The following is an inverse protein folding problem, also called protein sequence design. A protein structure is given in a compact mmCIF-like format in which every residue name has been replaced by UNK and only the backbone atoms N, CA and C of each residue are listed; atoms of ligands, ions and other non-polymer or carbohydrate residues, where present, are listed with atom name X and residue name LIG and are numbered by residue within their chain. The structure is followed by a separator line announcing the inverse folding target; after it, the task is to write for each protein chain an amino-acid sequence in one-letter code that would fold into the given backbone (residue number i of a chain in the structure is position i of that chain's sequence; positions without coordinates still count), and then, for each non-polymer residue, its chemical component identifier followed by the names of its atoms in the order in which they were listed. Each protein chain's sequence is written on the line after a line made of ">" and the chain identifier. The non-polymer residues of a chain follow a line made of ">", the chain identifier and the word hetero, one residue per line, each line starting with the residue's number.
data_IF_083523165804
#
_entry.id   IF_083523165804
#
_cell.length_a   1.000
_cell.length_b   1.000
_cell.length_c   1.000
_cell.angle_alpha   90.00
_cell.angle_beta   90.00
_cell.angle_gamma   90.00
#
_symmetry.space_group_name_H-M   'P 1'
#
loop_
_entity.id
_entity.type
_entity.pdbx_description
1 polymer ?
#
# COMPACT_ATOMS: atom_id res chain seq x y z
N UNK A 1 -29.98 36.90 -16.57
CA UNK A 1 -28.92 37.16 -17.86
C UNK A 1 -27.74 38.24 -17.86
N UNK A 2 -28.33 39.39 -17.40
CA UNK A 2 -27.50 40.39 -17.13
C UNK A 2 -26.75 41.02 -15.92
N UNK A 3 -26.31 39.90 -14.72
CA UNK A 3 -25.64 39.98 -14.10
C UNK A 3 -24.88 39.22 -14.11
N UNK A 4 -24.77 37.83 -14.73
CA UNK A 4 -23.68 36.87 -15.39
C UNK A 4 -23.10 37.19 -16.70
N UNK A 5 -23.50 38.54 -17.32
CA UNK A 5 -22.48 39.44 -18.55
C UNK A 5 -21.86 40.58 -18.10
N UNK A 6 -22.13 41.04 -16.02
CA UNK A 6 -21.48 42.17 -15.51
C UNK A 6 -20.18 40.82 -14.77
N UNK A 7 -20.34 40.38 -14.27
CA UNK A 7 -19.36 39.51 -13.75
C UNK A 7 -18.09 38.51 -14.78
N UNK A 8 -18.79 38.59 -16.08
CA UNK A 8 -17.72 38.12 -16.65
C UNK A 8 -16.97 39.16 -17.34
N UNK A 9 -17.46 40.67 -17.42
CA UNK A 9 -16.78 41.86 -17.68
C UNK A 9 -15.71 42.15 -16.59
N UNK A 10 -16.13 42.12 -15.17
CA UNK A 10 -15.62 42.38 -14.46
C UNK A 10 -14.24 41.40 -14.13
N UNK A 11 -14.34 39.94 -14.29
CA UNK A 11 -13.16 38.82 -14.24
C UNK A 11 -12.29 39.21 -15.38
N UNK A 12 -12.90 39.79 -16.88
CA UNK A 12 -11.91 39.82 -17.68
C UNK A 12 -11.06 41.23 -17.91
N UNK A 13 -11.64 42.65 -16.89
CA UNK A 13 -11.43 43.66 -16.62
C UNK A 13 -9.66 43.42 -15.42
N UNK A 14 -10.46 42.33 -14.11
CA UNK A 14 -9.54 41.75 -13.26
C UNK A 14 -7.98 41.19 -13.90
N UNK A 15 -8.44 40.45 -15.05
CA UNK A 15 -7.44 39.36 -15.83
C UNK A 15 -6.41 40.95 -17.14
N UNK A 16 -6.98 41.72 -17.15
CA UNK A 16 -6.86 43.01 -18.11
C UNK A 16 -5.48 43.47 -16.97
N UNK A 17 -5.83 43.97 -15.84
CA UNK A 17 -4.92 44.28 -14.63
C UNK A 17 -4.19 43.52 -14.66
N UNK A 18 -4.42 42.51 -14.42
CA UNK A 18 -2.89 41.39 -14.04
C UNK A 18 -1.91 41.20 -15.14
N UNK A 19 -2.83 41.11 -16.25
CA UNK A 19 -1.93 41.52 -17.53
C UNK A 19 -1.13 42.56 -17.74
N UNK A 20 -1.49 43.46 -17.17
CA UNK A 20 -0.71 45.40 -17.53
C UNK A 20 0.49 45.15 -16.28
N UNK A 21 0.12 44.19 -15.08
CA UNK A 21 1.12 44.64 -14.32
C UNK A 21 2.79 43.37 -14.57
N UNK A 22 2.19 42.25 -15.74
CA UNK A 22 2.94 41.32 -16.22
C UNK A 22 3.54 41.79 -16.98
N UNK A 23 3.37 42.65 -17.72
CA UNK A 23 4.04 43.20 -19.30
C UNK A 23 5.61 43.84 -19.37
N UNK A 24 6.01 44.20 -18.07
CA UNK A 24 7.33 44.77 -17.70
C UNK A 24 8.22 44.02 -18.09
N UNK A 25 7.91 42.20 -17.58
CA UNK A 25 8.96 41.47 -17.62
C UNK A 25 8.82 40.93 -18.41
N UNK A 26 7.90 40.97 -20.01
CA UNK A 26 8.26 39.81 -21.06
C UNK A 26 9.01 41.11 -21.67
N UNK A 27 9.42 42.42 -21.97
CA UNK A 27 10.18 43.54 -22.19
C UNK A 27 11.85 42.91 -22.34
N UNK A 28 11.93 41.73 -21.30
CA UNK A 28 13.33 41.26 -21.71
C UNK A 28 13.63 39.82 -21.96
N UNK A 29 12.56 39.18 -22.61
CA UNK A 29 12.93 38.17 -23.92
C UNK A 29 12.85 38.58 -25.50
N UNK A 30 13.64 38.56 -25.73
CA UNK A 30 13.89 38.47 -27.29
C UNK A 30 12.83 38.71 -28.17
N UNK A 31 13.09 39.56 -29.27
CA UNK A 31 12.44 40.28 -30.25
C UNK A 31 11.86 39.18 -31.56
N UNK A 32 12.31 38.07 -31.40
CA UNK A 32 12.38 37.13 -32.41
C UNK A 32 11.16 35.85 -32.65
N UNK A 33 10.07 36.28 -31.64
CA UNK A 33 8.45 35.35 -31.68
C UNK A 33 7.84 35.93 -31.66
N UNK A 34 7.72 37.47 -31.90
CA UNK A 34 6.18 37.68 -32.42
C UNK A 34 5.50 37.60 -33.72
N UNK A 35 4.69 36.58 -34.41
CA UNK A 35 3.70 36.32 -35.18
C UNK A 35 3.35 35.11 -34.93
N UNK A 36 1.95 35.64 -33.71
CA UNK A 36 0.79 35.18 -33.46
C UNK A 36 -0.57 35.29 -33.54
N UNK A 37 -1.34 34.85 -34.62
CA UNK A 37 -3.08 35.18 -34.86
C UNK A 37 -3.64 35.47 -33.40
N UNK A 38 -4.47 36.05 -33.21
CA UNK A 38 -5.03 36.87 -31.96
C UNK A 38 -5.17 35.54 -30.72
N UNK A 39 -5.76 35.04 -31.02
CA UNK A 39 -6.35 32.97 -30.78
C UNK A 39 -5.35 32.64 -29.63
N UNK A 40 -4.03 32.15 -30.50
CA UNK A 40 -3.01 31.45 -30.03
C UNK A 40 -2.42 32.96 -28.86
N UNK A 41 -2.09 34.02 -28.57
CA UNK A 41 -1.53 34.90 -27.98
C UNK A 41 -2.63 34.73 -26.72
N UNK A 42 -4.08 33.95 -26.63
CA UNK A 42 -5.07 34.54 -25.39
C UNK A 42 -4.27 33.24 -24.41
N UNK A 43 -4.36 31.89 -25.72
CA UNK A 43 -3.99 30.77 -24.92
C UNK A 43 -3.06 30.39 -24.39
N UNK A 44 -1.67 31.31 -24.77
CA UNK A 44 -0.46 31.49 -24.50
C UNK A 44 -0.40 32.47 -23.04
N UNK A 45 -0.77 33.20 -23.07
CA UNK A 45 -1.06 34.12 -21.74
C UNK A 45 -1.72 33.36 -20.63
N UNK A 46 -3.06 32.52 -21.18
CA UNK A 46 -3.60 31.74 -20.16
C UNK A 46 -2.73 30.40 -19.77
N UNK A 47 -2.13 29.99 -20.27
CA UNK A 47 -1.03 29.34 -20.38
C UNK A 47 -0.16 29.35 -19.32
N UNK A 48 0.44 30.52 -19.54
CA UNK A 48 1.43 31.16 -18.61
C UNK A 48 1.12 31.67 -17.12
N UNK A 49 -0.34 32.31 -17.12
CA UNK A 49 -0.79 32.78 -16.01
C UNK A 49 -1.25 31.41 -14.88
N UNK A 50 -1.80 30.43 -15.62
CA UNK A 50 -2.13 29.32 -14.93
C UNK A 50 -0.58 28.28 -14.35
N UNK A 51 0.35 28.96 -15.07
CA UNK A 51 1.69 28.38 -14.56
C UNK A 51 2.24 29.76 -13.86
N UNK A 52 2.37 30.56 -13.49
CA UNK A 52 2.87 31.58 -12.40
C UNK A 52 1.56 31.15 -11.39
N UNK A 53 0.58 31.10 -11.74
CA UNK A 53 -0.53 31.23 -10.21
C UNK A 53 -0.28 29.72 -9.94
N UNK A 54 0.13 28.68 -10.14
CA UNK A 54 -0.01 27.71 -9.47
C UNK A 54 1.89 27.99 -8.85
N UNK A 55 2.93 28.70 -9.14
CA UNK A 55 4.15 28.88 -8.95
C UNK A 55 3.64 29.53 -7.70
N UNK A 56 2.55 31.00 -7.37
CA UNK A 56 2.05 31.48 -5.94
C UNK A 56 1.67 30.43 -5.02
N UNK A 57 1.33 29.59 -5.19
CA UNK A 57 0.44 28.68 -3.60
C UNK A 57 2.12 28.47 -2.88
N UNK A 58 1.88 28.91 -1.70
CA UNK A 58 2.93 28.92 -0.79
C UNK A 58 3.58 27.52 -1.09
N UNK A 59 4.34 26.88 -1.27
CA UNK A 59 5.37 26.06 -0.94
C UNK A 59 5.61 25.81 0.07
N UNK A 60 4.05 25.00 0.85
CA UNK A 60 4.97 24.28 2.01
C UNK A 60 6.26 23.29 1.30
N UNK A 61 7.17 23.68 2.13
CA UNK A 61 8.60 22.90 1.65
C UNK A 61 8.29 21.66 2.96
N UNK A 62 7.89 20.98 2.33
CA UNK A 62 7.51 19.46 2.95
C UNK A 62 8.94 18.80 2.55
N UNK A 63 9.51 18.97 3.49
CA UNK A 63 10.99 18.05 3.75
C UNK A 63 10.71 16.49 2.44
N UNK A 64 11.15 16.39 1.26
CA UNK A 64 10.87 16.11 0.65
C UNK A 64 11.97 14.28 1.27
N UNK A 65 10.44 13.01 1.45
CA UNK A 65 11.56 12.22 2.66
C UNK A 65 11.76 10.97 1.83
N UNK A 66 12.35 11.71 0.41
CA UNK A 66 12.66 10.84 -0.86
C UNK A 66 14.12 10.18 -0.31
N UNK A 67 14.52 9.30 -0.40
CA UNK A 67 15.45 8.41 -0.16
C UNK A 67 16.12 8.30 -1.37
N UNK A 68 17.36 8.97 -1.89
CA UNK A 68 18.39 9.42 -2.91
C UNK A 68 19.55 8.53 -2.69
N UNK A 69 19.22 7.20 -3.37
CA UNK A 69 20.35 6.28 -2.99
C UNK A 69 22.07 6.66 -3.90
N UNK A 70 22.97 7.48 -3.56
CA UNK A 70 24.04 7.28 -4.18
C UNK A 70 24.63 6.84 -5.28
N UNK A 71 24.45 7.42 -6.13
CA UNK A 71 24.87 7.04 -7.91
C UNK A 71 24.04 5.67 -8.37
N UNK A 72 22.85 6.01 -8.18
CA UNK A 72 22.01 4.85 -8.39
C UNK A 72 21.50 5.09 -9.93
N UNK A 73 21.38 4.21 -10.65
CA UNK A 73 21.19 3.90 -12.03
C UNK A 73 20.12 2.77 -12.09
N UNK A 74 19.43 3.10 -12.92
CA UNK A 74 18.49 1.77 -13.23
C UNK A 74 18.89 0.86 -13.99
N UNK A 75 18.95 -0.56 -13.53
CA UNK A 75 20.09 -1.86 -13.86
C UNK A 75 19.53 -2.04 -14.94
N UNK A 76 18.09 -1.89 -15.44
CA UNK A 76 17.22 -2.48 -16.62
C UNK A 76 16.42 -1.37 -17.59
N UNK A 77 16.26 -1.09 -18.28
CA UNK A 77 15.24 -0.23 -19.27
C UNK A 77 13.79 0.10 -18.72
N UNK A 78 12.79 1.12 -19.18
CA UNK A 78 11.66 0.71 -19.27
C UNK A 78 11.19 -0.50 -19.61
N UNK A 79 11.64 -0.85 -20.80
CA UNK A 79 10.65 -1.87 -21.74
C UNK A 79 11.17 -3.09 -21.03
N UNK A 80 12.42 -3.65 -20.29
CA UNK A 80 13.06 -4.47 -19.55
C UNK A 80 12.19 -4.20 -18.44
N UNK A 81 11.80 -3.43 -17.54
CA UNK A 81 11.44 -3.53 -16.24
C UNK A 81 9.97 -3.80 -16.58
N UNK A 82 9.64 -3.35 -17.72
CA UNK A 82 7.64 -4.06 -17.80
C UNK A 82 7.72 -5.33 -18.20
N UNK A 83 8.59 -5.95 -18.93
CA UNK A 83 8.94 -7.24 -19.22
C UNK A 83 9.47 -7.89 -17.24
N UNK A 84 9.68 -7.21 -17.24
CA UNK A 84 10.46 -7.92 -16.00
C UNK A 84 9.17 -8.22 -14.79
N UNK A 85 8.21 -7.31 -15.13
CA UNK A 85 6.98 -6.91 -13.80
C UNK A 85 5.84 -8.02 -14.47
N UNK A 86 5.96 -8.25 -15.11
CA UNK A 86 5.24 -9.53 -16.14
C UNK A 86 6.10 -11.05 -15.64
N UNK A 87 6.71 -10.98 -15.90
CA UNK A 87 7.30 -12.46 -15.49
C UNK A 87 7.47 -12.30 -13.98
N UNK A 88 7.58 -11.56 -13.13
CA UNK A 88 7.21 -11.54 -11.67
C UNK A 88 5.84 -11.95 -11.30
N UNK A 89 5.28 -11.45 -11.86
CA UNK A 89 4.15 -11.39 -11.41
C UNK A 89 3.18 -12.61 -12.12
N UNK A 90 3.52 -13.06 -13.00
CA UNK A 90 2.88 -14.47 -13.55
C UNK A 90 3.76 -15.52 -12.38
N UNK A 91 4.75 -15.52 -12.18
CA UNK A 91 5.72 -16.78 -11.72
C UNK A 91 4.99 -16.77 -10.29
N UNK A 92 5.22 -15.36 -9.87
CA UNK A 92 4.88 -14.64 -8.31
C UNK A 92 3.70 -15.73 -7.80
N UNK A 93 2.53 -15.56 -8.19
CA UNK A 93 1.27 -15.84 -8.59
C UNK A 93 1.15 -17.13 -8.69
N UNK A 94 1.72 -17.77 -9.45
CA UNK A 94 1.80 -19.24 -9.48
C UNK A 94 2.15 -19.72 -8.33
N UNK A 95 3.53 -20.23 -8.26
CA UNK A 95 3.93 -20.45 -6.71
C UNK A 95 3.35 -20.26 -5.62
N UNK A 96 2.88 -19.28 -5.19
CA UNK A 96 1.83 -18.39 -4.38
C UNK A 96 0.99 -18.80 -3.85
N UNK A 97 0.11 -19.52 -5.34
CA UNK A 97 -1.33 -20.29 -4.96
C UNK A 97 -1.12 -22.02 -5.38
N UNK A 98 0.16 -22.04 -5.74
CA UNK A 98 0.35 -23.65 -5.36
C UNK A 98 0.88 -24.13 -3.96
N UNK A 99 1.91 -22.96 -3.68
CA UNK A 99 2.06 -23.61 -1.99
C UNK A 99 1.04 -23.24 -1.27
N UNK A 100 -0.13 -22.39 -1.15
CA UNK A 100 -1.09 -22.36 0.07
C UNK A 100 -2.61 -22.96 -0.36
N UNK A 101 -2.04 -23.62 -1.77
CA UNK A 101 -3.68 -24.39 -1.98
C UNK A 101 -5.07 -23.33 -2.93
N UNK A 102 -4.08 -21.93 -3.24
CA UNK A 102 -5.31 -21.18 -3.33
C UNK A 102 -5.98 -21.17 -4.82
N UNK A 103 -7.26 -20.84 -5.21
CA UNK A 103 -8.00 -21.08 -6.46
C UNK A 103 -7.32 -19.45 -6.37
N UNK A 104 -7.95 -19.07 -7.60
CA UNK A 104 -7.48 -17.29 -8.49
C UNK A 104 -9.32 -16.76 -8.35
N UNK A 105 -9.70 -15.77 -7.70
CA UNK A 105 -11.51 -15.22 -7.52
C UNK A 105 -11.21 -13.94 -7.99
N UNK A 106 -12.13 -13.66 -8.70
CA UNK A 106 -11.98 -12.26 -8.87
C UNK A 106 -12.91 -11.33 -7.71
N UNK A 107 -12.59 -10.22 -7.49
CA UNK A 107 -13.25 -9.28 -6.42
C UNK A 107 -13.25 -8.48 -7.04
N UNK A 108 -14.14 -7.46 -5.75
CA UNK A 108 -14.48 -6.04 -6.36
C UNK A 108 -13.98 -5.35 -5.95
N UNK A 109 -13.80 -3.94 -6.78
CA UNK A 109 -12.88 -3.04 -6.46
C UNK A 109 -13.65 -1.75 -5.67
N UNK A 110 -14.89 -2.19 -5.37
CA UNK A 110 -15.56 -1.18 -4.67
C UNK A 110 -16.52 -2.04 -3.63
N UNK A 111 -16.86 -1.52 -2.75
CA UNK A 111 -18.34 -1.98 -1.82
C UNK A 111 -19.24 -1.59 -1.25
N UNK A 112 -20.15 -1.63 -0.72
CA UNK A 112 -21.19 -0.63 -0.41
C UNK A 112 -21.03 -0.03 1.01
N UNK A 113 -20.99 1.01 1.01
CA UNK A 113 -20.75 1.43 2.33
C UNK A 113 -21.49 1.12 3.58
N UNK A 114 -20.88 1.26 4.81
CA UNK A 114 -21.36 1.10 6.50
C UNK A 114 -22.28 -0.63 6.32
N UNK A 115 -21.44 -1.45 5.73
CA UNK A 115 -21.61 -2.87 5.61
C UNK A 115 -20.19 -3.86 7.00
N UNK A 116 -19.62 -2.78 7.17
CA UNK A 116 -18.19 -3.68 7.72
C UNK A 116 -17.57 -4.25 7.03
N UNK A 117 -17.21 -4.41 5.36
CA UNK A 117 -16.85 -4.92 4.84
C UNK A 117 -15.39 -4.75 4.71
N UNK A 118 -15.04 -2.99 4.18
CA UNK A 118 -14.36 -2.57 4.00
C UNK A 118 -13.31 -2.51 4.69
N UNK A 119 -12.47 -1.74 5.22
CA UNK A 119 -10.88 -2.02 6.21
C UNK A 119 -11.36 -0.14 6.46
N UNK A 120 -10.94 -0.07 7.64
CA UNK A 120 -10.60 1.63 7.76
C UNK A 120 -8.98 1.32 8.08
N UNK A 121 -8.07 0.35 8.08
CA UNK A 121 -6.92 0.58 8.07
C UNK A 121 -6.19 0.89 9.48
N UNK A 122 -5.73 1.82 10.01
CA UNK A 122 -5.70 2.09 11.49
C UNK A 122 -6.78 3.02 11.75
N UNK A 123 -8.03 3.45 11.15
CA UNK A 123 -9.36 4.04 11.99
C UNK A 123 -9.38 5.54 11.37
N UNK A 124 -8.39 6.21 10.37
CA UNK A 124 -8.34 7.62 10.15
C UNK A 124 -8.47 7.81 8.97
N UNK A 125 -8.11 6.97 8.00
CA UNK A 125 -7.68 6.74 6.40
C UNK A 125 -9.57 7.15 5.78
N UNK A 126 -9.59 7.79 5.11
CA UNK A 126 -10.39 8.28 4.16
C UNK A 126 -10.59 7.12 2.91
N UNK A 127 -11.89 6.84 2.80
CA UNK A 127 -12.07 6.02 1.85
C UNK A 127 -12.97 6.81 0.96
N UNK A 128 -12.08 6.40 -0.33
CA UNK A 128 -12.66 6.97 -2.03
C UNK A 128 -13.92 6.68 -2.14
N UNK A 129 -14.71 7.75 -2.02
CA UNK A 129 -16.78 7.62 -2.11
C UNK A 129 -17.07 8.29 -3.05
N UNK A 130 -18.29 7.00 -4.03
CA UNK A 130 -19.42 7.80 -4.68
C UNK A 130 -20.34 7.28 -4.64
N UNK A 131 -21.80 7.94 -5.01
CA UNK A 131 -22.81 7.53 -5.50
C UNK A 131 -23.48 6.53 -6.18
N UNK A 132 -24.31 6.01 -6.24
CA UNK A 132 -24.41 4.79 -7.19
C UNK A 132 -26.34 5.47 -7.59
N UNK A 133 -26.36 5.89 -8.47
CA UNK A 133 -27.60 6.39 -9.59
C UNK A 133 -28.51 5.31 -8.97
N UNK A 134 -28.60 4.00 -9.64
CA UNK A 134 -29.85 3.24 -9.54
C UNK A 134 -29.97 2.74 -8.48
N UNK A 135 -28.99 3.35 -6.95
CA UNK A 135 -29.43 1.77 -6.08
C UNK A 135 -29.91 3.44 -5.16
N UNK A 136 -30.54 4.49 -5.96
CA UNK A 136 -30.88 5.48 -4.83
C UNK A 136 -29.79 6.65 -4.35
N UNK A 137 -28.88 7.01 -4.63
CA UNK A 137 -27.54 7.25 -4.45
C UNK A 137 -26.76 6.76 -3.51
N UNK A 138 -27.25 5.93 -2.95
CA UNK A 138 -26.46 4.58 -1.70
C UNK A 138 -24.88 5.01 -2.16
N UNK A 139 -23.90 5.02 -0.80
CA UNK A 139 -22.56 5.51 -1.38
C UNK A 139 -21.94 3.88 -1.68
N UNK A 140 -20.76 3.69 -2.73
CA UNK A 140 -19.89 3.03 -2.30
C UNK A 140 -18.33 4.03 -1.93
N UNK A 141 -17.80 2.59 -1.46
CA UNK A 141 -16.31 3.05 -1.35
C UNK A 141 -15.16 2.27 -1.65
N UNK A 142 -14.12 2.40 -2.57
CA UNK A 142 -13.19 1.54 -3.02
C UNK A 142 -12.13 1.27 -1.98
N UNK A 143 -12.14 -0.15 -2.13
CA UNK A 143 -11.30 -0.96 -1.12
C UNK A 143 -10.04 -0.43 -0.39
N UNK A 144 -9.69 -0.40 0.92
CA UNK A 144 -8.50 -0.15 1.58
C UNK A 144 -8.35 -1.90 1.13
N UNK A 145 -9.03 -2.62 1.81
CA UNK A 145 -8.72 -4.29 1.65
C UNK A 145 -9.34 -5.07 1.45
N UNK A 146 -9.36 -6.39 0.88
CA UNK A 146 -9.91 -7.69 0.51
C UNK A 146 -10.55 -8.45 2.07
N UNK A 147 -9.73 -8.25 3.14
CA UNK A 147 -9.55 -9.23 4.09
C UNK A 147 -10.93 -9.79 4.87
N UNK A 148 -12.19 -8.79 4.96
CA UNK A 148 -12.93 -9.44 4.99
C UNK A 148 -13.53 -9.90 4.30
N UNK A 149 -13.68 -9.14 2.59
CA UNK A 149 -14.48 -9.50 1.79
C UNK A 149 -14.12 -11.08 1.39
N UNK A 150 -12.75 -11.23 1.21
CA UNK A 150 -12.42 -12.98 1.31
C UNK A 150 -12.90 -14.04 1.91
N UNK A 151 -12.78 -13.94 3.44
CA UNK A 151 -13.10 -15.00 4.39
C UNK A 151 -14.96 -14.90 3.96
N UNK A 152 -15.60 -13.82 3.82
CA UNK A 152 -16.79 -13.93 3.01
C UNK A 152 -17.08 -14.81 1.97
N UNK A 153 -16.51 -14.93 0.83
CA UNK A 153 -16.24 -15.36 -0.11
C UNK A 153 -16.11 -16.96 -0.18
N UNK A 154 -14.91 -17.06 1.00
CA UNK A 154 -14.71 -18.77 1.21
C UNK A 154 -15.85 -19.36 1.81
N UNK A 155 -16.87 -18.57 2.89
CA UNK A 155 -17.90 -19.30 3.13
C UNK A 155 -18.99 -19.23 2.18
N UNK A 156 -19.30 -18.79 1.41
CA UNK A 156 -20.30 -18.58 0.11
C UNK A 156 -19.76 -19.80 -1.06
N UNK A 157 -18.63 -20.04 -0.89
CA UNK A 157 -18.16 -21.21 -1.79
C UNK A 157 -17.57 -22.27 -1.46
N UNK A 158 -18.30 -22.28 0.24
CA UNK A 158 -17.36 -23.69 0.49
C UNK A 158 -16.69 -24.31 0.72
N UNK A 159 -15.56 -23.37 1.17
CA UNK A 159 -14.12 -23.90 0.63
C UNK A 159 -13.95 -24.65 1.53
N UNK A 160 -13.23 -25.90 1.36
CA UNK A 160 -12.39 -27.08 2.69
C UNK A 160 -11.62 -26.41 3.11
N UNK A 161 -11.29 -26.76 4.78
CA UNK A 161 -10.20 -26.45 5.50
C UNK A 161 -8.73 -26.92 4.78
N UNK A 162 -7.59 -26.40 4.68
CA UNK A 162 -6.30 -26.48 4.18
C UNK A 162 -6.53 -26.02 2.61
N UNK A 163 -7.46 -25.22 1.70
CA UNK A 163 -7.47 -24.69 0.93
C UNK A 163 -8.14 -23.32 0.56
N UNK A 164 -7.65 -22.17 -0.42
CA UNK A 164 -8.02 -20.95 -0.09
C UNK A 164 -8.01 -20.76 -1.86
N UNK A 165 -8.52 -19.30 -1.40
CA UNK A 165 -8.59 -17.97 -2.90
C UNK A 165 -7.43 -16.73 -2.65
N UNK A 166 -7.31 -16.40 -3.77
CA UNK A 166 -6.71 -14.96 -3.99
C UNK A 166 -7.15 -14.48 -5.34
N UNK A 167 -6.80 -13.18 -4.78
CA UNK A 167 -7.33 -12.36 -6.00
C UNK A 167 -5.67 -11.37 -6.43
N UNK A 168 -6.18 -10.25 -7.42
CA UNK A 168 -5.12 -9.22 -7.64
C UNK A 168 -6.36 -8.03 -6.66
N UNK A 169 -5.94 -7.26 -5.70
CA UNK A 169 -6.69 -6.30 -5.15
C UNK A 169 -5.96 -4.92 -5.88
N UNK A 170 -6.93 -4.00 -6.08
CA UNK A 170 -6.31 -2.99 -6.19
C UNK A 170 -6.92 -2.16 -5.26
N UNK A 171 -6.45 -0.92 -4.72
CA UNK A 171 -7.15 0.03 -3.70
C UNK A 171 -6.66 1.02 -3.75
N UNK A 172 -7.18 2.20 -3.48
CA UNK A 172 -6.54 3.75 -3.33
C UNK A 172 -6.56 4.40 -2.07
N UNK A 173 -5.78 4.65 -1.55
CA UNK A 173 -5.45 5.12 -0.52
C UNK A 173 -4.69 6.98 -0.18
N UNK A 174 -6.52 7.61 -0.62
CA UNK A 174 -6.35 8.94 -0.33
C UNK A 174 -5.68 9.69 0.06
N UNK A 175 -4.91 9.23 1.50
CA UNK A 175 -4.55 9.73 2.73
C UNK A 175 -3.04 9.60 2.77
N UNK A 176 -2.41 8.69 1.73
CA UNK A 176 -1.33 7.96 2.02
C UNK A 176 -0.22 9.06 1.98
N UNK A 177 0.94 8.87 2.65
CA UNK A 177 2.36 9.99 2.45
C UNK A 177 3.33 8.95 1.82
N UNK A 178 3.46 10.01 -0.01
CA UNK A 178 4.05 9.64 -1.21
C UNK A 178 5.55 10.02 0.08
N UNK A 179 6.04 8.68 -0.89
CA UNK A 179 7.75 8.30 -0.80
C UNK A 179 7.66 7.57 -1.49
N UNK A 180 9.79 6.88 -1.61
CA UNK A 180 10.36 5.54 -2.68
C UNK A 180 9.15 4.23 -2.35
N UNK A 181 8.43 3.55 -1.33
CA UNK A 181 7.84 2.50 -1.17
C UNK A 181 6.10 2.81 -0.78
N UNK A 182 5.85 4.04 -1.17
CA UNK A 182 4.12 4.52 -0.60
C UNK A 182 3.92 5.31 -1.89
N UNK A 183 2.46 4.91 -2.21
CA UNK A 183 1.26 5.13 -3.53
C UNK A 183 0.18 5.21 -3.13
N UNK A 184 -0.26 6.45 -3.94
CA UNK A 184 -1.76 6.81 -4.04
C UNK A 184 -2.50 5.34 -4.11
N UNK A 185 -2.09 4.70 -5.56
CA UNK A 185 -2.60 3.05 -6.30
C UNK A 185 -1.66 2.18 -5.35
N UNK A 186 -2.87 1.13 -4.65
CA UNK A 186 -1.89 -0.38 -3.82
C UNK A 186 -2.32 -1.29 -4.41
N UNK A 187 -1.81 -2.27 -4.93
CA UNK A 187 -1.63 -3.29 -5.50
C UNK A 187 -1.16 -4.59 -4.87
N UNK A 188 -2.31 -5.64 -4.47
CA UNK A 188 -1.80 -7.01 -3.63
C UNK A 188 -2.21 -8.04 -4.48
N UNK A 189 -1.44 -9.48 -4.23
CA UNK A 189 -1.86 -10.18 -3.97
C UNK A 189 -2.37 -10.66 -2.59
N UNK A 190 -4.11 -10.27 -2.81
CA UNK A 190 -4.52 -10.64 -1.17
C UNK A 190 -5.07 -11.98 -1.15
N UNK A 191 -4.89 -12.89 -0.39
CA UNK A 191 -5.24 -13.94 -0.29
C UNK A 191 -5.70 -14.18 1.11
N UNK A 192 -6.31 -15.72 1.06
CA UNK A 192 -6.76 -16.18 2.43
C UNK A 192 -7.40 -17.79 1.99
N UNK A 193 -7.06 -18.52 3.69
CA UNK A 193 -7.15 -19.94 3.36
C UNK A 193 -8.09 -20.16 4.67
N UNK A 194 -8.95 -21.37 4.40
CA UNK A 194 -9.77 -21.96 5.64
C UNK A 194 -8.91 -23.12 6.60
N UNK A 195 -8.97 -22.75 7.51
CA UNK A 195 -7.92 -23.40 8.29
C UNK A 195 -9.00 -24.25 9.63
N UNK A 196 -8.59 -25.19 10.37
CA UNK A 196 -8.99 -25.91 11.21
C UNK A 196 -8.74 -25.10 13.09
N UNK A 197 -9.48 -25.24 13.88
CA UNK A 197 -9.35 -24.89 15.20
C UNK A 197 -7.63 -25.26 15.93
N UNK A 198 -7.38 -26.38 15.77
CA UNK A 198 -6.20 -27.18 15.96
C UNK A 198 -5.19 -26.17 14.96
N UNK A 199 -5.08 -25.13 14.07
CA UNK A 199 -3.89 -24.71 12.53
C UNK A 199 -4.26 -22.99 13.71
N UNK A 200 -5.00 -22.98 14.94
CA UNK A 200 -4.68 -21.40 15.22
C UNK A 200 -3.40 -21.24 16.31
N UNK A 201 -2.44 -21.04 16.07
CA UNK A 201 -0.95 -21.34 16.51
C UNK A 201 0.01 -20.68 15.80
N UNK A 202 0.81 -19.62 16.28
CA UNK A 202 1.74 -19.59 15.67
C UNK A 202 3.04 -20.14 15.02
N UNK A 203 2.80 -21.46 15.58
CA UNK A 203 3.84 -22.81 14.69
C UNK A 203 3.11 -22.82 13.44
N UNK A 204 1.80 -22.76 13.09
CA UNK A 204 1.09 -22.84 11.79
C UNK A 204 1.58 -21.61 10.88
N UNK A 205 1.46 -20.26 11.68
CA UNK A 205 1.61 -18.99 10.83
C UNK A 205 3.19 -18.58 10.95
N UNK A 206 3.81 -19.48 11.21
CA UNK A 206 5.32 -19.56 11.19
C UNK A 206 5.36 -20.51 9.44
N UNK A 207 5.09 -21.66 9.86
CA UNK A 207 4.80 -22.26 8.65
C UNK A 207 4.29 -21.61 7.30
N UNK A 208 3.56 -21.05 7.61
CA UNK A 208 2.83 -20.31 6.42
C UNK A 208 3.65 -19.17 5.75
N UNK A 209 4.32 -18.18 6.69
CA UNK A 209 5.39 -17.53 6.38
C UNK A 209 6.61 -18.10 5.43
N UNK A 210 7.19 -19.56 6.03
CA UNK A 210 8.06 -20.20 5.57
C UNK A 210 7.57 -20.02 3.88
N UNK A 211 6.33 -20.62 4.23
CA UNK A 211 6.36 -21.06 2.47
C UNK A 211 5.91 -19.92 1.42
N UNK A 212 5.67 -19.18 1.54
CA UNK A 212 5.62 -17.69 1.23
C UNK A 212 6.72 -17.02 1.10
N UNK A 213 7.42 -17.31 1.74
CA UNK A 213 9.17 -16.73 2.11
C UNK A 213 10.10 -17.72 0.46
N UNK A 214 9.58 -18.73 0.92
CA UNK A 214 10.26 -19.79 -0.55
C UNK A 214 9.74 -19.33 -1.75
N UNK A 215 8.19 -18.94 -1.47
CA UNK A 215 7.49 -18.64 -3.29
C UNK A 215 8.32 -17.08 -3.63
N UNK A 216 8.82 -16.49 -2.45
CA UNK A 216 9.59 -14.90 -2.73
C UNK A 216 11.16 -15.06 -3.72
N UNK A 217 11.72 -15.90 -2.55
CA UNK A 217 12.84 -16.93 -3.32
C UNK A 217 13.12 -16.80 -4.27
N UNK A 218 12.17 -17.76 -4.79
CA UNK A 218 12.39 -18.87 -6.15
C UNK A 218 11.98 -17.29 -7.32
N UNK A 219 11.36 -16.55 -7.00
CA UNK A 219 11.29 -15.19 -8.09
C UNK A 219 12.48 -14.52 -8.34
N UNK A 220 13.11 -14.16 -6.99
CA UNK A 220 14.32 -14.07 -6.99
C UNK A 220 15.55 -14.51 -8.15
N UNK A 221 15.36 -15.87 -7.76
CA UNK A 221 16.53 -17.02 -8.64
C UNK A 221 15.91 -16.32 -10.21
N UNK A 222 14.72 -16.49 -10.58
CA UNK A 222 14.19 -16.40 -11.78
C UNK A 222 14.60 -15.09 -12.60
N UNK A 223 13.85 -13.67 -11.32
CA UNK A 223 14.60 -12.69 -12.06
C UNK A 223 16.18 -12.69 -12.15
N UNK A 224 17.07 -13.22 -11.73
CA UNK A 224 18.50 -12.58 -11.56
C UNK A 224 19.04 -13.57 -12.62
N UNK A 225 18.23 -15.16 -12.98
CA UNK A 225 18.44 -15.81 -14.43
C UNK A 225 18.14 -14.91 -15.27
N UNK A 226 16.55 -14.49 -15.40
CA UNK A 226 16.93 -13.64 -16.78
C UNK A 226 17.40 -12.24 -16.77
N UNK A 227 17.73 -11.89 -15.61
CA UNK A 227 18.60 -10.48 -15.96
C UNK A 227 19.82 -10.73 -15.32
N UNK A 228 20.68 -11.21 -15.67
CA UNK A 228 22.28 -11.38 -15.11
C UNK A 228 22.94 -10.09 -14.59
N UNK A 229 22.41 -8.98 -15.14
CA UNK A 229 22.84 -7.96 -14.24
C UNK A 229 22.47 -7.75 -12.76
N UNK A 230 21.18 -8.54 -12.23
CA UNK A 230 20.51 -8.17 -11.12
C UNK A 230 21.68 -9.79 -10.06
N UNK A 231 21.51 -9.11 -9.06
CA UNK A 231 22.04 -10.28 -7.67
C UNK A 231 21.47 -10.40 -6.73
N UNK A 232 21.10 -11.80 -6.46
CA UNK A 232 20.26 -12.42 -5.33
C UNK A 232 20.85 -11.68 -3.88
N UNK A 233 19.62 -11.02 -2.98
CA UNK A 233 20.44 -10.87 -1.96
C UNK A 233 19.20 -10.99 -0.37
N UNK A 234 18.57 -12.36 -1.16
CA UNK A 234 17.14 -12.80 -0.12
C UNK A 234 18.23 -13.80 0.46
N UNK A 235 18.15 -13.77 2.26
CA UNK A 235 18.46 -15.06 3.13
C UNK A 235 17.94 -16.22 3.12
N UNK A 236 18.67 -16.95 2.93
CA UNK A 236 18.09 -18.38 2.75
C UNK A 236 16.98 -18.86 3.70
N UNK A 237 17.20 -18.03 4.54
CA UNK A 237 15.59 -18.65 5.92
C UNK A 237 15.48 -17.08 6.61
N UNK A 238 14.08 -16.82 6.50
CA UNK A 238 13.39 -15.66 7.33
C UNK A 238 13.86 -15.77 8.60
N UNK A 239 13.78 -14.84 9.52
CA UNK A 239 14.30 -15.04 10.85
C UNK A 239 12.72 -14.39 11.50
N UNK A 240 12.66 -14.91 12.71
CA UNK A 240 10.80 -14.95 13.48
C UNK A 240 11.57 -14.09 14.82
N UNK A 241 10.74 -13.00 14.88
CA UNK A 241 11.05 -12.06 16.40
C UNK A 241 9.50 -11.67 16.53
N UNK A 242 9.55 -11.49 17.78
CA UNK A 242 7.89 -10.74 18.54
C UNK A 242 8.17 -9.28 18.48
N UNK A 243 7.21 -8.11 18.47
CA UNK A 243 7.52 -7.10 18.80
C UNK A 243 8.06 -6.91 20.09
N UNK A 244 7.39 -7.35 20.82
CA UNK A 244 8.02 -7.33 22.36
C UNK A 244 9.33 -7.46 22.78
N UNK A 245 9.81 -8.52 22.30
CA UNK A 245 11.33 -9.02 22.30
C UNK A 245 12.46 -7.66 21.52
N UNK A 246 11.09 -7.47 20.23
CA UNK A 246 12.28 -6.42 19.38
C UNK A 246 12.60 -4.84 20.34
N UNK A 247 11.26 -4.74 20.91
CA UNK A 247 11.38 -3.89 21.93
C UNK A 247 12.56 -3.65 22.94
N UNK A 248 12.53 -5.12 23.97
CA UNK A 248 13.71 -4.99 25.16
C UNK A 248 14.87 -5.09 23.93
N UNK A 249 15.27 -5.63 22.98
CA UNK A 249 16.28 -5.51 21.87
C UNK A 249 16.76 -4.02 22.03
N UNK A 250 16.20 -3.19 21.46
CA UNK A 250 16.33 -1.93 20.79
C UNK A 250 15.11 -0.82 22.21
N UNK A 251 15.10 -0.79 23.26
CA UNK A 251 14.18 -0.31 23.84
C UNK A 251 13.98 1.98 23.25
N UNK A 252 15.42 1.77 23.04
CA UNK A 252 15.39 3.49 22.84
C UNK A 252 15.03 3.71 21.67
N UNK A 253 15.01 2.92 20.79
CA UNK A 253 14.77 3.62 19.56
C UNK A 253 13.11 3.31 19.19
N UNK A 254 12.67 3.75 17.91
CA UNK A 254 11.35 4.39 17.21
C UNK A 254 10.82 2.34 16.80
N UNK A 255 9.69 2.10 16.48
CA UNK A 255 8.80 0.93 15.78
C UNK A 255 9.88 0.90 14.93
N UNK A 256 10.15 1.87 13.64
CA UNK A 256 10.78 1.83 12.36
C UNK A 256 11.86 1.87 12.23
N UNK A 257 12.74 2.34 13.30
CA UNK A 257 14.32 1.81 13.66
C UNK A 257 14.56 0.89 14.28
N UNK A 258 13.68 0.37 15.01
CA UNK A 258 14.17 -1.24 15.38
C UNK A 258 13.08 -2.23 14.14
N UNK A 259 12.69 -1.96 13.16
CA UNK A 259 12.25 -2.80 12.07
C UNK A 259 13.41 -2.48 11.19
N UNK A 260 14.55 -1.96 10.86
CA UNK A 260 15.70 -1.41 10.03
C UNK A 260 17.03 -1.77 10.71
N UNK A 261 16.69 -1.95 11.94
CA UNK A 261 18.05 -2.55 12.63
C UNK A 261 17.59 -4.18 13.06
N UNK A 262 16.77 -5.13 13.14
CA UNK A 262 16.16 -6.21 13.19
C UNK A 262 16.86 -6.89 11.57
N UNK A 263 16.02 -6.24 10.69
CA UNK A 263 15.78 -6.41 9.31
C UNK A 263 17.08 -6.30 8.43
N UNK A 264 18.19 -5.24 9.09
CA UNK A 264 19.69 -5.23 8.65
C UNK A 264 20.80 -6.45 9.43
N UNK A 265 20.17 -7.11 10.43
CA UNK A 265 20.77 -8.31 10.84
C UNK A 265 20.66 -9.23 10.40
N UNK A 266 19.70 -9.44 9.79
CA UNK A 266 18.99 -10.71 9.54
C UNK A 266 18.60 -10.93 7.75
N UNK A 267 18.72 -10.27 7.20
CA UNK A 267 18.08 -9.61 6.14
C UNK A 267 16.53 -10.18 5.53
N UNK A 268 15.80 -10.83 6.23
CA UNK A 268 14.65 -11.11 6.30
C UNK A 268 13.85 -11.30 7.42
N UNK A 269 12.87 -10.54 7.73
CA UNK A 269 12.45 -10.67 9.31
C UNK A 269 10.71 -10.77 9.26
N UNK A 270 10.03 -11.80 10.19
CA UNK A 270 8.89 -11.73 10.47
C UNK A 270 8.35 -11.11 11.88
N UNK A 271 8.35 -9.99 11.79
CA UNK A 271 7.81 -9.72 13.15
C UNK A 271 6.23 -10.07 13.29
N UNK A 272 6.20 -10.38 14.78
CA UNK A 272 4.93 -11.45 15.38
C UNK A 272 4.12 -10.74 16.39
N UNK A 273 2.91 -9.84 16.06
CA UNK A 273 2.34 -9.47 17.60
C UNK A 273 2.19 -8.04 16.98
N UNK A 274 2.02 -7.97 16.06
CA UNK A 274 0.99 -6.66 15.54
C UNK A 274 -0.36 -6.11 16.24
N UNK A 275 -0.27 -4.98 16.37
CA UNK A 275 -1.58 -4.09 16.76
C UNK A 275 -1.76 -4.33 18.03
N UNK A 276 -1.44 -4.99 19.02
CA UNK A 276 -1.56 -5.34 20.60
C UNK A 276 -0.80 -4.08 21.27
N UNK A 277 -0.77 -3.81 22.72
CA UNK A 277 0.14 -2.90 23.50
C UNK A 277 0.96 -3.70 23.89
N UNK A 278 2.17 -3.62 23.42
CA UNK A 278 3.65 -4.01 24.37
C UNK A 278 3.77 -3.64 25.35
N UNK A 279 4.80 -4.36 25.97
CA UNK A 279 5.23 -4.12 27.32
C UNK A 279 4.94 -2.76 27.87
N UNK A 280 5.98 -1.22 27.34
CA UNK A 280 5.88 -0.12 27.44
C UNK A 280 4.36 0.21 27.57
N UNK A 281 3.79 -0.06 27.06
CA UNK A 281 2.07 0.17 27.31
C UNK A 281 1.50 0.84 25.44
N UNK A 282 2.50 1.02 24.50
CA UNK A 282 2.27 1.54 22.96
C UNK A 282 2.02 0.48 22.54
N UNK A 283 1.57 0.35 21.33
CA UNK A 283 1.87 -0.31 20.23
C UNK A 283 3.15 -0.45 19.47
N UNK A 284 3.32 -1.45 18.70
CA UNK A 284 4.95 -1.49 17.66
C UNK A 284 3.92 -0.59 16.57
N UNK A 285 2.84 -1.47 16.09
CA UNK A 285 2.03 -0.16 14.79
C UNK A 285 0.74 -0.63 15.33
N UNK A 286 0.15 0.23 14.63
CA UNK A 286 -1.30 0.07 14.07
C UNK A 286 -2.09 -1.15 13.41
N UNK A 287 -3.49 -2.05 13.65
CA UNK A 287 -4.15 -3.11 13.32
C UNK A 287 -5.31 -2.66 13.68
N UNK A 288 -5.96 -2.58 12.36
CA UNK A 288 -7.87 -2.63 12.69
C UNK A 288 -8.12 -4.03 13.72
N UNK A 289 -9.14 -3.71 14.53
CA UNK A 289 -9.63 -4.81 15.45
C UNK A 289 -10.41 -6.41 15.14
N UNK A 290 -10.84 -6.17 13.74
CA UNK A 290 -11.46 -6.92 13.20
C UNK A 290 -11.13 -8.07 11.74
N UNK A 291 -10.10 -7.72 11.78
CA UNK A 291 -9.79 -9.12 11.10
C UNK A 291 -8.64 -10.03 11.06
N UNK A 292 -7.06 -9.51 12.02
CA UNK A 292 -5.80 -10.46 12.21
C UNK A 292 -6.24 -10.43 13.87
N UNK A 293 -5.92 -11.11 14.07
CA UNK A 293 -5.57 -11.81 15.94
C UNK A 293 -4.82 -11.36 16.18
N UNK A 294 -4.19 -10.13 17.06
CA UNK A 294 -3.15 -9.89 17.61
C UNK A 294 -3.48 -9.83 19.16
N UNK A 295 -4.59 -10.31 19.69
CA UNK A 295 -4.87 -10.47 21.17
C UNK A 295 -4.48 -11.90 21.67
N UNK A 296 -4.67 -13.38 21.19
CA UNK A 296 -4.38 -14.57 21.81
C UNK A 296 -3.14 -14.87 21.81
N UNK A 297 -3.33 -14.94 23.55
CA UNK A 297 -2.16 -15.63 23.88
C UNK A 297 -1.17 -16.93 23.50
N UNK A 298 -0.32 -16.88 22.65
CA UNK A 298 0.22 -18.01 22.63
C UNK A 298 0.78 -19.34 23.53
N UNK A 299 1.20 -20.74 22.91
CA UNK A 299 1.55 -21.49 24.31
C UNK A 299 3.09 -20.75 24.74
N UNK A 300 3.49 -20.34 24.01
CA UNK A 300 4.85 -19.56 24.91
C UNK A 300 5.10 -18.00 25.53
N UNK A 301 3.27 -17.88 25.68
CA UNK A 301 2.98 -17.06 26.56
C UNK A 301 3.11 -15.27 25.96
N UNK A 302 3.59 -15.78 24.87
CA UNK A 302 3.63 -14.20 23.92
C UNK A 302 1.96 -13.90 23.06
N UNK A 303 2.09 -12.82 22.76
CA UNK A 303 0.84 -12.51 22.17
C UNK A 303 0.35 -11.90 20.74
N UNK A 304 -0.67 -12.77 19.91
CA UNK A 304 -1.09 -12.48 18.68
C UNK A 304 -0.26 -13.59 17.27
N UNK A 305 -1.41 -13.80 17.07
CA UNK A 305 -0.96 -14.58 15.91
C UNK A 305 -1.01 -13.66 14.27
N UNK A 306 -0.63 -12.69 14.32
CA UNK A 306 -0.23 -11.96 13.16
C UNK A 306 0.90 -11.52 13.19
N UNK A 307 1.40 -10.67 11.74
CA UNK A 307 2.90 -9.80 11.85
C UNK A 307 2.89 -9.37 10.37
N UNK A 308 3.88 -8.85 10.23
CA UNK A 308 4.92 -8.12 9.15
C UNK A 308 5.69 -8.87 8.59
N UNK A 309 5.97 -9.39 7.20
CA UNK A 309 7.35 -9.37 6.59
C UNK A 309 7.61 -8.84 6.31
N UNK A 310 9.19 -7.89 6.82
CA UNK A 310 10.39 -7.27 5.93
C UNK A 310 11.38 -7.76 5.32
N UNK A 311 11.75 -7.21 4.66
CA UNK A 311 12.96 -7.50 3.69
C UNK A 311 14.27 -6.55 4.03
N UNK A 312 15.16 -6.55 4.26
CA UNK A 312 16.06 -5.63 4.13
C UNK A 312 17.08 -5.27 2.67
N UNK A 313 16.37 -4.08 2.61
CA UNK A 313 16.42 -3.82 0.75
C UNK A 313 17.72 -3.20 0.28
N UNK A 314 18.95 -3.64 -0.24
CA UNK A 314 20.23 -3.09 -0.13
C UNK A 314 20.26 -1.57 -1.02
N UNK A 315 19.64 -1.42 -2.40
CA UNK A 315 19.11 -0.36 -2.87
C UNK A 315 18.97 0.89 -2.14
N UNK A 316 17.82 0.22 -1.36
CA UNK A 316 17.26 1.93 -0.60
C UNK A 316 18.00 2.50 1.02
N UNK A 317 19.06 1.29 1.31
CA UNK A 317 19.61 0.56 2.62
C UNK A 317 18.58 0.78 3.71
N UNK A 318 17.23 0.09 3.44
CA UNK A 318 16.41 0.63 4.54
C UNK A 318 15.21 -0.78 4.63
N UNK A 319 14.66 -1.47 5.66
CA UNK A 319 13.53 -1.94 5.57
C UNK A 319 12.32 -1.94 4.89
N UNK A 320 11.88 -2.65 3.81
CA UNK A 320 10.62 -2.49 3.57
C UNK A 320 10.07 -3.73 3.46
N UNK A 321 8.51 -3.35 3.77
CA UNK A 321 8.03 -4.15 4.30
C UNK A 321 6.80 -4.86 2.77
N UNK A 322 7.01 -5.96 2.56
CA UNK A 322 6.28 -6.59 2.07
C UNK A 322 4.69 -7.47 1.92
N UNK A 323 4.76 -7.95 3.00
CA UNK A 323 3.38 -8.53 3.92
C UNK A 323 2.93 -8.27 5.06
N UNK A 324 1.80 -8.18 5.29
CA UNK A 324 1.15 -8.24 6.68
C UNK A 324 0.35 -9.37 6.16
N UNK A 325 0.26 -10.35 7.16
CA UNK A 325 -0.89 -11.83 7.41
C UNK A 325 -0.57 -12.13 8.81
N UNK A 326 -1.86 -12.78 9.04
CA UNK A 326 -2.26 -13.50 10.19
C UNK A 326 -3.71 -14.27 10.27
N UNK A 327 -3.69 -15.56 11.39
CA UNK A 327 -4.69 -15.58 11.48
C UNK A 327 -5.79 -15.04 12.01
N UNK A 328 -7.08 -15.12 11.57
CA UNK A 328 -8.03 -14.34 11.52
C UNK A 328 -8.20 -14.24 12.76
N UNK A 329 -9.21 -13.54 13.77
CA UNK A 329 -10.10 -13.32 14.74
C UNK A 329 -10.99 -14.13 14.37
N UNK A 330 -11.31 -15.09 15.26
CA UNK A 330 -12.60 -15.67 15.58
C UNK A 330 -13.68 -15.13 16.62
N UNK A 331 -14.69 -15.35 17.08
CA UNK A 331 -15.72 -14.62 17.81
C UNK A 331 -15.15 -14.11 18.73
N UNK A 332 -14.34 -15.08 19.57
CA UNK A 332 -13.72 -14.58 21.14
C UNK A 332 -13.01 -13.16 21.01
N UNK A 333 -11.51 -13.45 19.75
CA UNK A 333 -10.93 -12.90 19.48
C UNK A 333 -11.65 -11.30 19.21
N UNK A 334 -12.34 -11.30 18.33
CA UNK A 334 -13.39 -10.38 17.90
C UNK A 334 -13.71 -9.82 18.83
N UNK A 335 -14.67 -10.10 19.76
CA UNK A 335 -14.88 -9.18 20.90
C UNK A 335 -14.28 -8.09 21.99
N UNK A 336 -13.25 -9.30 22.06
CA UNK A 336 -12.05 -8.48 22.89
C UNK A 336 -11.55 -7.41 22.52
N UNK A 337 -10.98 -7.56 20.93
CA UNK A 337 -10.21 -6.07 20.10
C UNK A 337 -10.76 -5.84 20.30
N UNK A 338 -12.50 -5.50 19.48
CA UNK A 338 -13.40 -4.08 19.64
C UNK A 338 -13.59 -3.27 21.09
N UNK A 339 -13.76 -4.36 22.41
CA UNK A 339 -13.60 -3.64 23.48
C UNK A 339 -12.12 -3.15 24.09
N UNK A 340 -11.28 -3.61 23.44
CA UNK A 340 -9.77 -2.70 23.71
C UNK A 340 -9.14 -1.52 22.78
N UNK A 341 -10.05 -1.73 21.59
CA UNK A 341 -10.16 -0.38 20.59
C UNK A 341 -11.38 0.36 20.72
N UNK A 342 -12.73 0.14 22.12
CA UNK A 342 -13.72 0.77 21.66
C UNK A 342 -14.23 0.69 21.07
N UNK A 343 -14.65 0.32 20.06
CA UNK A 343 -15.80 0.08 19.13
C UNK A 343 -16.26 -1.17 19.01
N UNK A 344 -17.04 -1.20 19.99
CA UNK A 344 -18.27 -2.53 20.16
C UNK A 344 -19.71 -2.56 19.43
N UNK A 345 -20.11 -0.85 19.05
CA UNK A 345 -20.70 -0.70 17.48
C UNK A 345 -20.97 -1.62 16.56
N UNK A 346 -19.25 -2.37 16.33
CA UNK A 346 -18.88 -2.51 14.89
C UNK A 346 -19.74 -4.07 14.67
N UNK A 347 -20.40 -4.63 16.14
CA UNK A 347 -20.99 -5.84 16.46
C UNK A 347 -22.42 -5.91 15.43
N UNK A 348 -22.69 -4.59 15.21
CA UNK A 348 -24.14 -4.70 14.55
C UNK A 348 -23.80 -4.40 12.37
N UNK A 349 -22.70 -4.27 12.41
CA UNK A 349 -22.15 -4.47 10.99
C UNK A 349 -22.34 -6.05 10.53
N UNK A 350 -22.74 -6.02 9.25
CA UNK A 350 -23.55 -7.03 8.28
C UNK A 350 -21.79 -8.02 8.49
N UNK A 351 -20.71 -7.85 8.02
CA UNK A 351 -19.54 -8.60 8.30
C UNK A 351 -19.81 -9.39 9.72
N UNK A 352 -19.69 -8.69 10.75
CA UNK A 352 -19.05 -8.81 12.05
C UNK A 352 -20.36 -9.65 12.90
N UNK A 353 -21.71 -9.69 12.56
CA UNK A 353 -23.02 -10.09 12.66
C UNK A 353 -22.73 -11.59 12.19
N UNK A 354 -22.65 -12.01 10.73
CA UNK A 354 -21.87 -13.20 10.37
C UNK A 354 -20.99 -14.15 11.00
N UNK A 355 -19.94 -13.21 10.97
CA UNK A 355 -18.78 -13.56 12.27
C UNK A 355 -19.33 -14.36 13.60
N UNK A 356 -20.13 -13.52 14.22
CA UNK A 356 -20.75 -13.66 15.82
C UNK A 356 -21.85 -14.84 15.45
N UNK A 357 -22.38 -15.06 13.86
CA UNK A 357 -23.31 -16.21 13.87
C UNK A 357 -22.40 -17.31 13.94
N UNK A 358 -21.42 -17.40 13.18
CA UNK A 358 -20.72 -18.58 13.02
C UNK A 358 -20.86 -18.80 11.68
N UNK A 359 -21.19 -18.21 10.84
CA UNK A 359 -21.35 -18.87 9.62
C UNK A 359 -19.89 -18.23 8.65
N UNK A 360 -18.88 -17.73 9.41
CA UNK A 360 -17.80 -17.57 8.62
C UNK A 360 -16.98 -18.62 9.19
N UNK A 361 -15.73 -19.00 8.33
CA UNK A 361 -14.88 -19.95 8.67
C UNK A 361 -13.69 -19.69 9.30
N UNK A 362 -12.96 -20.42 10.48
CA UNK A 362 -11.70 -19.91 10.78
C UNK A 362 -10.57 -20.12 9.71
N UNK A 363 -10.18 -18.58 9.20
CA UNK A 363 -8.76 -18.50 8.07
C UNK A 363 -7.38 -18.05 8.54
N UNK A 364 -6.62 -18.08 8.14
CA UNK A 364 -5.58 -17.18 8.07
C UNK A 364 -5.41 -16.70 6.42
N UNK A 365 -4.49 -15.28 6.59
CA UNK A 365 -4.77 -14.55 5.24
C UNK A 365 -4.25 -13.96 5.20
N UNK A 366 -3.65 -12.83 4.37
CA UNK A 366 -2.56 -11.83 4.20
C UNK A 366 -2.43 -11.10 2.68
N UNK A 367 -1.98 -9.70 2.77
CA UNK A 367 -2.35 -9.22 1.48
C UNK A 367 -0.20 -9.16 0.79
N UNK A 368 0.55 -9.36 -0.18
CA UNK A 368 1.50 -9.07 -1.02
C UNK A 368 1.63 -8.23 -1.47
N UNK A 369 2.92 -7.07 -1.41
CA UNK A 369 2.47 -6.28 -2.76
C UNK A 369 2.58 -6.36 -3.86
N UNK A 370 2.13 -5.87 -4.58
CA UNK A 370 2.78 -6.81 -5.92
C UNK A 370 3.78 -5.70 -6.62
N UNK A 371 3.86 -4.62 -6.72
CA UNK A 371 4.58 -3.64 -7.09
C UNK A 371 5.71 -3.17 -6.18
N UNK A 372 5.27 -3.58 -4.95
CA UNK A 372 7.06 -3.45 -3.76
C UNK A 372 7.34 -5.08 -4.09
N UNK A 373 6.77 -6.09 -4.70
CA UNK A 373 7.60 -7.54 -4.72
C UNK A 373 8.42 -7.48 -6.25
N UNK A 374 7.84 -6.55 -6.81
CA UNK A 374 8.71 -6.11 -8.20
C UNK A 374 9.40 -4.93 -8.37
N UNK A 375 9.29 -4.24 -7.18
CA UNK A 375 10.56 -2.88 -7.02
C UNK A 375 11.95 -3.63 -6.60
N UNK A 376 11.73 -4.62 -5.44
CA UNK A 376 12.64 -5.62 -4.27
C UNK A 376 13.52 -6.36 -5.73
N UNK A 377 12.47 -7.29 -7.08
CA UNK A 377 13.15 -8.16 -7.87
C UNK A 377 13.91 -7.46 -8.58
N UNK A 378 13.37 -5.93 -9.21
CA UNK A 378 14.02 -5.83 -10.11
C UNK A 378 15.29 -4.55 -10.20
N UNK A 379 15.67 -4.62 -8.70
CA UNK A 379 16.47 -3.66 -8.13
C UNK A 379 16.28 -2.09 -8.60
N UNK A 380 14.75 -1.79 -8.21
CA UNK A 380 14.60 -0.32 -8.59
C UNK A 380 14.15 0.81 -7.32
N UNK A 381 14.55 1.97 -7.12
CA UNK A 381 14.55 2.59 -6.27
C UNK A 381 13.31 3.34 -5.82
N UNK A 382 12.44 3.09 -6.34
CA UNK A 382 11.24 3.93 -6.05
C UNK A 382 10.40 3.47 -6.42
N UNK A 383 9.05 3.03 -6.16
CA UNK A 383 7.42 2.09 -6.35
C UNK A 383 7.05 2.68 -7.74
N UNK A 384 7.55 4.16 -8.03
CA UNK A 384 6.81 4.91 -9.45
C UNK A 384 7.61 4.22 -10.77
N UNK A 385 9.33 3.91 -10.61
CA UNK A 385 9.32 2.64 -11.85
C UNK A 385 8.61 1.10 -12.25
N UNK A 386 7.62 1.18 -11.12
CA UNK A 386 7.53 0.22 -11.19
C UNK A 386 5.72 0.11 -11.86
N UNK A 387 5.00 0.64 -11.39
CA UNK A 387 3.52 1.23 -11.42
C UNK A 387 3.47 2.83 -11.73
N UNK A 388 2.40 3.06 -12.73
CA UNK A 388 2.28 4.63 -12.92
C UNK A 388 1.03 4.92 -11.64
N UNK A 389 1.23 6.31 -11.63
CA UNK A 389 0.77 6.32 -10.22
C UNK A 389 0.31 8.17 -10.36
N UNK A 390 0.35 8.89 -9.63
CA UNK A 390 -0.05 10.33 -9.42
C UNK A 390 1.46 10.96 -8.58
N UNK A 391 2.20 11.44 -8.88
CA UNK A 391 3.42 12.22 -8.04
C UNK A 391 3.63 13.38 -8.26
N UNK A 392 3.79 14.15 -6.93
CA UNK A 392 3.58 15.34 -6.98
C UNK A 392 5.20 15.79 -8.00
N UNK A 393 5.04 16.95 -8.74
CA UNK A 393 5.88 17.87 -9.34
C UNK A 393 7.28 17.74 -9.38
N UNK A 394 7.59 18.02 -7.37
CA UNK A 394 8.92 18.29 -6.96
C UNK A 394 9.31 16.63 -7.11
N UNK A 395 8.76 16.00 -6.52
CA UNK A 395 9.06 14.43 -6.59
C UNK A 395 9.83 13.59 -7.82
N UNK A 396 8.70 14.34 -9.25
CA UNK A 396 9.40 13.70 -10.07
C UNK A 396 10.49 14.47 -10.30
N UNK A 397 10.85 15.64 -10.45
CA UNK A 397 11.77 16.54 -10.99
C UNK A 397 13.20 15.43 -9.73
N UNK A 398 12.82 15.69 -9.06
CA UNK A 398 13.67 15.00 -7.76
C UNK A 398 14.21 13.48 -8.25
N UNK A 399 12.97 12.59 -8.69
CA UNK A 399 13.07 11.11 -9.17
C UNK A 399 14.39 11.56 -10.59
N UNK A 400 13.77 11.79 -11.01
CA UNK A 400 14.84 12.24 -12.70
C UNK A 400 16.20 12.68 -12.17
N UNK A 401 16.50 13.72 -11.26
CA UNK A 401 17.49 13.92 -10.83
C UNK A 401 18.43 12.85 -10.56
N UNK A 402 17.73 12.35 -9.65
CA UNK A 402 18.36 10.69 -8.68
C UNK A 402 18.42 9.71 -9.83
N UNK A 403 17.71 9.95 -10.97
CA UNK A 403 17.98 8.85 -12.15
C UNK A 403 16.88 7.36 -11.85
N UNK A 404 15.74 8.07 -10.95
CA UNK A 404 14.90 6.75 -10.80
C UNK A 404 13.83 7.43 -11.86
N UNK A 405 13.53 6.63 -13.14
CA UNK A 405 12.87 6.92 -13.99
C UNK A 405 11.13 6.38 -13.79
N UNK A 406 10.48 7.31 -13.50
CA UNK A 406 9.00 6.81 -12.75
C UNK A 406 8.36 6.43 -14.15
N UNK A 407 7.74 5.60 -14.37
CA UNK A 407 6.46 5.80 -15.72
C UNK A 407 5.02 5.79 -15.75
#
# INVERSE_FOLDING_TARGET
>A
MAENIILYFINLFLLYAKCQQVLPYFEKYDSKMMNFDDKSCVYGILFVTLRLGLKNKKSYTIMSKLIKPAGYKALLDTTQTEQGIKLIKEFFQQNLSTELRLRRVTAPLFVLQGLGINDDLNGVERAVTFPIKDLGDAKAEVVHSLAKWKRMKLSEDSIAPGYGIYTDMNAIRADEELDNLHSLYVDQWDWEAVITENKRTQAYLREVVERIYGAIRRTEYLACEWYPQLKPFLPEKIHFVHADELLRMYPDLSPKEREDKVTEKYGAVFIIGIGGKLSDGKKHDGRAPDYDDWSTVAEDGTVGLNGDMLIWYPVLDHAVELSSMGIRVDKEALLRQLEIEGEESRKELYFHKQLLDGKLPLTVGGGIGQSRLCMLMLHKAHVGEIQASIWPEEMRCECDEAGMPLI
#
